data_IF_411316203297
#
_entry.id   IF_411316203297
#
_cell.length_a   1.000
_cell.length_b   1.000
_cell.length_c   1.000
_cell.angle_alpha   90.00
_cell.angle_beta   90.00
_cell.angle_gamma   90.00
#
_symmetry.space_group_name_H-M   'P 1'
#
loop_
_entity.id
_entity.type
_entity.pdbx_description
1 polymer ?
#
# COMPACT_ATOMS: atom_id res chain seq x y z
N UNK A 1 -12.87 -12.79 55.62
CA UNK A 1 -13.19 -13.85 54.33
C UNK A 1 -12.40 -13.68 53.05
N UNK A 2 -10.87 -13.98 52.71
CA UNK A 2 -10.71 -15.74 52.40
C UNK A 2 -9.82 -15.08 51.18
N UNK A 3 -8.80 -15.56 51.13
CA UNK A 3 -7.91 -15.29 49.93
C UNK A 3 -7.97 -16.18 48.18
N UNK A 4 -7.79 -15.19 47.25
CA UNK A 4 -7.41 -16.20 45.94
C UNK A 4 -6.28 -15.30 45.41
N UNK A 5 -5.50 -16.81 45.29
CA UNK A 5 -3.95 -16.88 45.12
C UNK A 5 -4.06 -16.29 43.72
N UNK A 6 -2.29 -15.75 43.70
CA UNK A 6 -2.08 -15.32 42.15
C UNK A 6 -1.73 -16.20 41.41
N UNK A 7 -1.01 -15.73 39.79
CA UNK A 7 -0.77 -16.33 38.79
C UNK A 7 0.94 -17.23 39.12
N UNK A 8 1.30 -18.22 38.80
CA UNK A 8 2.23 -18.56 38.76
C UNK A 8 3.27 -18.12 37.58
N UNK A 9 4.46 -17.96 37.89
CA UNK A 9 5.20 -17.83 36.72
C UNK A 9 6.68 -18.74 36.76
N UNK A 10 6.88 -20.01 36.05
CA UNK A 10 8.43 -20.51 36.18
C UNK A 10 8.05 -22.02 35.77
N UNK A 11 8.36 -22.24 34.51
CA UNK A 11 8.75 -23.01 34.06
C UNK A 11 9.80 -22.78 33.13
N UNK A 12 11.18 -23.60 33.44
CA UNK A 12 12.40 -23.60 32.53
C UNK A 12 12.79 -24.83 32.89
N UNK A 13 12.46 -25.86 32.15
CA UNK A 13 12.45 -27.14 31.63
C UNK A 13 13.92 -27.14 31.08
N UNK A 14 14.95 -27.93 31.85
CA UNK A 14 16.79 -27.87 31.38
C UNK A 14 16.90 -29.79 31.45
N UNK A 15 17.06 -29.86 30.73
CA UNK A 15 17.11 -31.64 30.73
C UNK A 15 18.48 -32.17 30.91
N UNK A 16 18.54 -32.77 32.29
CA UNK A 16 20.58 -33.30 32.43
C UNK A 16 20.72 -34.61 32.40
N UNK A 17 20.68 -35.35 31.20
CA UNK A 17 21.01 -37.01 30.85
C UNK A 17 22.32 -36.81 30.42
N UNK A 18 23.58 -36.65 31.32
CA UNK A 18 24.94 -37.48 31.39
C UNK A 18 24.83 -38.13 32.26
N UNK A 19 25.20 -39.60 30.90
CA UNK A 19 25.51 -41.21 31.64
C UNK A 19 26.91 -41.21 31.27
N UNK A 20 27.31 -41.31 32.43
CA UNK A 20 29.01 -41.70 32.85
C UNK A 20 28.98 -43.15 33.53
N UNK A 21 29.74 -44.13 32.56
CA UNK A 21 30.52 -45.23 33.59
C UNK A 21 30.95 -46.25 32.31
N UNK A 22 32.30 -47.20 32.52
CA UNK A 22 33.43 -46.96 33.52
C UNK A 22 34.42 -47.71 32.58
N UNK A 23 35.95 -47.20 33.09
CA UNK A 23 36.84 -47.96 33.22
C UNK A 23 36.80 -49.75 33.23
N UNK A 24 37.93 -50.26 32.69
CA UNK A 24 38.37 -51.55 33.44
C UNK A 24 39.91 -51.79 32.70
N UNK A 25 40.97 -52.29 33.26
CA UNK A 25 41.89 -52.53 32.40
C UNK A 25 42.21 -54.05 33.01
N UNK A 26 42.32 -54.82 31.95
CA UNK A 26 42.48 -56.32 32.37
C UNK A 26 44.05 -57.26 31.31
N UNK A 27 45.33 -56.77 32.06
CA UNK A 27 46.48 -57.19 31.25
C UNK A 27 46.39 -58.60 31.64
N UNK A 28 47.19 -59.51 31.01
CA UNK A 28 48.22 -60.64 31.12
C UNK A 28 48.04 -61.89 29.80
N UNK A 29 49.16 -62.63 30.09
CA UNK A 29 50.17 -62.49 28.95
C UNK A 29 49.87 -64.01 28.39
N UNK A 30 50.90 -64.10 26.84
CA UNK A 30 51.38 -65.09 26.20
C UNK A 30 51.80 -64.93 25.03
N UNK A 31 53.08 -65.42 24.64
CA UNK A 31 54.25 -65.79 23.62
C UNK A 31 53.66 -66.78 22.78
N UNK A 32 53.74 -66.12 21.45
CA UNK A 32 54.41 -67.26 20.23
C UNK A 32 54.66 -66.30 19.41
N UNK A 33 56.14 -66.12 19.10
CA UNK A 33 56.91 -66.76 18.09
C UNK A 33 56.75 -66.89 16.92
N UNK A 34 57.68 -65.94 15.97
CA UNK A 34 57.74 -65.81 14.49
C UNK A 34 56.82 -66.17 13.87
N UNK A 35 55.86 -65.16 12.97
CA UNK A 35 56.48 -65.46 11.16
C UNK A 35 56.46 -64.06 10.97
N UNK A 36 57.49 -63.98 10.00
CA UNK A 36 57.86 -62.18 9.03
C UNK A 36 56.94 -62.92 8.00
N UNK A 37 55.67 -61.97 8.46
CA UNK A 37 55.03 -61.55 6.96
C UNK A 37 55.04 -60.63 6.41
N UNK A 38 56.05 -60.03 5.01
CA UNK A 38 56.34 -58.79 4.48
C UNK A 38 55.37 -58.79 4.35
N UNK A 39 54.25 -57.70 4.55
CA UNK A 39 53.71 -57.38 4.02
C UNK A 39 53.84 -56.05 3.03
N UNK A 40 54.21 -56.11 1.66
CA UNK A 40 54.68 -54.69 0.90
C UNK A 40 53.36 -53.64 1.29
N UNK A 41 53.92 -52.41 1.54
CA UNK A 41 53.25 -51.40 2.10
C UNK A 41 52.54 -50.79 0.66
N UNK A 42 51.33 -50.97 0.77
CA UNK A 42 50.73 -50.41 -0.36
C UNK A 42 50.94 -48.78 -0.09
N UNK A 43 51.38 -47.91 -1.02
CA UNK A 43 51.91 -46.63 -1.17
C UNK A 43 49.94 -46.36 -1.47
N UNK A 44 49.14 -45.59 -0.89
CA UNK A 44 47.93 -45.14 -1.03
C UNK A 44 48.09 -43.45 -1.79
N UNK A 45 48.17 -43.63 -2.59
CA UNK A 45 48.33 -42.53 -4.00
C UNK A 45 46.83 -41.86 -3.80
N UNK A 46 47.49 -40.75 -2.59
CA UNK A 46 46.12 -40.23 -2.68
C UNK A 46 45.95 -39.30 -4.01
N UNK A 47 45.17 -39.22 -4.53
CA UNK A 47 44.65 -38.29 -6.06
C UNK A 47 44.36 -37.28 -5.31
N UNK A 48 45.28 -36.13 -6.00
CA UNK A 48 45.27 -34.37 -5.76
C UNK A 48 44.46 -34.50 -6.77
N UNK A 49 43.05 -33.93 -5.68
CA UNK A 49 41.68 -33.66 -6.56
C UNK A 49 42.22 -31.87 -6.78
N UNK A 50 42.20 -31.81 -8.09
CA UNK A 50 42.86 -30.22 -8.74
C UNK A 50 41.51 -29.31 -8.05
N UNK A 51 41.59 -28.74 -7.12
CA UNK A 51 40.62 -27.88 -6.55
C UNK A 51 41.06 -26.29 -8.00
N UNK A 52 39.99 -26.15 -8.48
CA UNK A 52 39.76 -25.68 -9.58
C UNK A 52 40.00 -24.16 -8.82
N UNK A 53 41.25 -23.25 -8.92
CA UNK A 53 40.99 -21.63 -8.38
C UNK A 53 40.16 -20.61 -9.25
N UNK A 54 39.27 -19.90 -8.66
CA UNK A 54 38.21 -19.20 -9.10
C UNK A 54 39.20 -18.06 -9.75
N UNK A 55 39.19 -18.09 -11.19
CA UNK A 55 39.27 -16.85 -11.59
C UNK A 55 38.98 -15.43 -11.37
N UNK A 56 39.55 -14.27 -12.52
CA UNK A 56 39.29 -13.01 -11.07
C UNK A 56 37.99 -12.36 -12.32
N UNK A 57 37.94 -12.73 -13.68
CA UNK A 57 37.18 -12.86 -14.41
C UNK A 57 36.23 -13.25 -14.14
N UNK A 58 36.09 -14.19 -13.65
CA UNK A 58 34.23 -14.69 -13.15
C UNK A 58 33.73 -14.38 -12.02
N UNK A 59 34.73 -13.41 -11.25
CA UNK A 59 34.06 -12.64 -10.35
C UNK A 59 33.78 -11.13 -10.40
N UNK A 60 34.76 -10.87 -11.99
CA UNK A 60 34.54 -9.17 -12.26
C UNK A 60 32.86 -9.10 -13.37
N UNK A 61 32.99 -10.59 -13.82
CA UNK A 61 31.47 -10.20 -14.69
C UNK A 61 30.22 -10.67 -13.67
N UNK A 62 30.44 -11.12 -12.38
CA UNK A 62 29.34 -11.59 -11.47
C UNK A 62 29.19 -9.93 -10.99
N UNK A 63 30.06 -9.60 -10.18
CA UNK A 63 30.20 -8.12 -10.21
C UNK A 63 29.27 -7.11 -11.14
N UNK A 64 29.45 -7.28 -12.34
CA UNK A 64 29.27 -6.06 -13.82
C UNK A 64 27.87 -6.29 -13.73
N UNK A 65 27.42 -8.08 -13.79
CA UNK A 65 25.62 -8.39 -13.84
C UNK A 65 24.82 -7.82 -12.99
N UNK A 66 26.09 -7.89 -11.55
CA UNK A 66 25.06 -7.08 -10.30
C UNK A 66 25.01 -5.74 -10.62
N UNK A 67 25.70 -5.11 -10.87
CA UNK A 67 25.50 -3.40 -11.63
C UNK A 67 24.27 -3.19 -12.13
N UNK A 68 24.22 -3.44 -13.10
CA UNK A 68 24.02 -3.58 -14.56
C UNK A 68 22.26 -3.32 -13.96
N UNK A 69 22.36 -4.63 -13.32
CA UNK A 69 20.68 -5.11 -13.03
C UNK A 69 20.61 -4.22 -11.62
N UNK A 70 21.40 -3.90 -11.22
CA UNK A 70 20.78 -3.19 -9.63
C UNK A 70 20.51 -1.20 -10.13
N UNK A 71 20.72 -0.73 -11.31
CA UNK A 71 20.91 0.26 -11.84
C UNK A 71 19.40 0.52 -12.31
N UNK A 72 18.86 -0.77 -13.01
CA UNK A 72 17.31 -1.15 -13.67
C UNK A 72 16.12 -0.98 -12.72
N UNK A 73 16.14 -2.01 -11.57
CA UNK A 73 15.71 -2.23 -10.24
C UNK A 73 14.55 -0.97 -9.99
N UNK A 74 15.28 0.63 -9.71
CA UNK A 74 14.49 1.79 -9.22
C UNK A 74 13.41 2.13 -10.28
N UNK A 75 13.66 1.92 -11.42
CA UNK A 75 12.83 2.82 -12.42
C UNK A 75 11.23 2.25 -12.45
N UNK A 76 11.00 1.18 -11.96
CA UNK A 76 9.59 0.37 -12.24
C UNK A 76 8.42 0.86 -11.01
N UNK A 77 8.45 1.71 -10.29
CA UNK A 77 7.71 2.38 -9.14
C UNK A 77 6.81 3.48 -9.56
N UNK A 78 7.51 4.64 -10.37
CA UNK A 78 6.99 5.42 -10.11
C UNK A 78 5.78 6.65 -11.00
N UNK A 79 4.97 5.24 -11.92
CA UNK A 79 4.40 5.87 -12.76
C UNK A 79 2.66 5.02 -12.98
N UNK A 80 2.45 3.88 -12.72
CA UNK A 80 1.34 2.93 -12.61
C UNK A 80 -0.15 3.66 -11.46
N UNK A 81 0.34 4.45 -10.07
CA UNK A 81 0.28 4.79 -9.01
C UNK A 81 -0.78 6.13 -9.37
N UNK A 82 -0.42 6.92 -9.91
CA UNK A 82 -0.48 8.52 -9.94
C UNK A 82 -2.14 8.68 -10.73
N UNK A 83 -2.31 7.73 -11.90
CA UNK A 83 -3.78 7.32 -12.70
C UNK A 83 -4.55 6.76 -11.45
N UNK A 84 -4.59 5.92 -10.66
CA UNK A 84 -5.17 5.45 -9.39
C UNK A 84 -5.47 6.14 -8.84
N UNK A 85 -4.69 7.32 -8.53
CA UNK A 85 -4.77 8.49 -7.24
C UNK A 85 -5.70 9.41 -7.59
N UNK A 86 -6.07 9.90 -8.70
CA UNK A 86 -7.09 10.52 -9.83
C UNK A 86 -8.03 10.05 -9.32
N UNK A 87 -8.18 8.71 -9.96
CA UNK A 87 -9.56 8.22 -9.77
C UNK A 87 -10.09 8.06 -8.10
N UNK A 88 -9.51 7.58 -7.22
CA UNK A 88 -9.40 7.69 -6.21
C UNK A 88 -9.53 9.25 -5.29
N UNK A 89 -9.21 10.06 -5.86
CA UNK A 89 -9.48 11.28 -5.57
C UNK A 89 -10.93 12.10 -5.93
N UNK A 90 -10.87 11.96 -7.29
CA UNK A 90 -12.44 11.75 -8.05
C UNK A 90 -13.81 11.39 -6.97
N UNK A 91 -13.79 9.92 -6.43
CA UNK A 91 -14.81 9.76 -5.33
C UNK A 91 -14.79 10.36 -4.10
N UNK A 92 -13.27 11.02 -3.86
CA UNK A 92 -13.94 11.80 -2.33
C UNK A 92 -14.39 12.98 -2.50
N UNK A 93 -13.20 13.74 -4.25
CA UNK A 93 -14.39 14.76 -3.80
C UNK A 93 -15.57 14.97 -3.83
N UNK A 94 -16.39 13.92 -4.91
CA UNK A 94 -17.97 13.68 -5.38
C UNK A 94 -18.26 13.72 -3.80
N UNK A 95 -17.79 13.09 -2.60
CA UNK A 95 -18.09 12.95 -1.55
C UNK A 95 -18.68 14.16 -0.94
N UNK A 96 -17.23 14.56 -0.75
CA UNK A 96 -17.00 16.26 -0.29
C UNK A 96 -18.05 16.93 -0.57
N UNK A 97 -18.69 17.01 -2.16
CA UNK A 97 -19.33 17.43 -3.03
C UNK A 97 -20.92 17.23 -2.24
N UNK A 98 -21.03 15.49 -2.12
CA UNK A 98 -22.43 15.39 -1.81
C UNK A 98 -22.67 16.04 -0.05
N UNK A 99 -21.63 16.25 0.62
CA UNK A 99 -21.86 16.73 2.03
C UNK A 99 -22.05 18.43 2.27
N UNK A 100 -21.13 18.63 1.06
CA UNK A 100 -21.76 20.37 1.55
C UNK A 100 -22.76 20.61 0.82
N UNK A 101 -23.75 20.01 -0.21
CA UNK A 101 -24.92 20.38 -1.07
C UNK A 101 -25.74 19.68 0.00
N UNK A 102 -25.67 18.52 1.27
CA UNK A 102 -26.43 18.68 1.99
C UNK A 102 -26.35 19.85 3.08
N UNK A 103 -24.89 19.77 3.73
CA UNK A 103 -25.23 21.81 4.71
C UNK A 103 -26.14 22.56 4.06
N UNK A 104 -25.74 22.62 2.48
CA UNK A 104 -26.80 23.76 1.67
C UNK A 104 -28.45 23.20 1.73
N UNK A 105 -28.57 22.12 2.39
CA UNK A 105 -30.04 21.79 2.27
C UNK A 105 -30.59 22.64 3.78
N UNK A 106 -29.60 22.11 4.45
CA UNK A 106 -30.32 22.78 5.88
C UNK A 106 -29.81 23.73 6.43
N UNK A 107 -28.80 24.34 5.94
CA UNK A 107 -28.68 25.95 6.51
C UNK A 107 -28.93 26.90 5.40
N UNK A 108 -29.28 26.50 4.76
CA UNK A 108 -29.96 27.43 3.38
C UNK A 108 -28.83 27.76 2.56
N UNK A 109 -27.07 27.93 3.10
CA UNK A 109 -26.47 28.62 2.58
C UNK A 109 -24.93 27.26 2.10
N UNK A 110 -23.86 28.01 1.45
CA UNK A 110 -23.02 27.38 0.98
C UNK A 110 -22.07 27.71 2.59
N UNK A 111 -20.85 26.89 2.86
CA UNK A 111 -19.89 27.27 3.59
C UNK A 111 -19.22 28.48 2.89
N UNK A 112 -18.64 29.34 3.74
CA UNK A 112 -18.04 30.14 3.51
C UNK A 112 -16.41 29.94 3.02
N UNK A 113 -15.52 30.65 3.12
CA UNK A 113 -14.14 30.49 2.53
C UNK A 113 -13.04 30.07 4.24
N UNK A 114 -13.58 30.57 4.89
CA UNK A 114 -13.00 30.42 6.49
C UNK A 114 -13.50 28.99 6.94
N UNK A 115 -14.92 28.86 7.15
CA UNK A 115 -15.63 27.57 7.28
C UNK A 115 -14.94 26.28 6.49
N UNK A 116 -14.75 26.43 5.11
CA UNK A 116 -14.56 25.21 4.74
C UNK A 116 -14.82 24.43 4.31
N UNK A 117 -14.28 23.22 4.09
CA UNK A 117 -14.91 21.83 4.21
C UNK A 117 -14.88 21.16 5.85
N UNK A 118 -14.45 21.81 6.94
CA UNK A 118 -14.65 21.70 8.17
C UNK A 118 -15.66 21.83 9.15
N UNK A 119 -16.53 22.36 8.43
CA UNK A 119 -18.15 22.83 8.89
C UNK A 119 -19.33 21.45 8.51
N UNK A 120 -18.62 20.29 7.46
CA UNK A 120 -18.87 18.99 7.15
C UNK A 120 -19.08 18.28 8.20
N UNK A 121 -18.10 18.07 9.19
CA UNK A 121 -18.03 17.17 10.18
C UNK A 121 -17.99 17.74 11.82
N UNK A 122 -17.24 19.54 11.98
CA UNK A 122 -17.66 20.27 13.29
C UNK A 122 -18.59 21.40 12.81
N UNK A 123 -19.03 21.22 13.59
CA UNK A 123 -20.01 22.87 13.65
C UNK A 123 -19.49 23.69 14.55
N UNK A 124 -18.21 23.68 15.51
CA UNK A 124 -18.04 24.77 16.02
C UNK A 124 -17.59 26.06 15.57
N UNK A 125 -17.33 25.71 13.97
CA UNK A 125 -16.91 26.88 12.74
C UNK A 125 -17.86 27.54 12.80
N UNK A 126 -19.17 26.96 13.13
CA UNK A 126 -20.56 27.98 12.72
C UNK A 126 -20.94 28.91 13.62
N UNK A 127 -21.54 29.88 12.69
CA UNK A 127 -22.21 31.19 13.58
C UNK A 127 -23.56 30.18 14.61
N UNK A 128 -23.73 30.97 15.65
CA UNK A 128 -25.37 30.40 16.72
C UNK A 128 -26.61 29.99 15.74
N UNK A 129 -26.31 30.94 14.75
CA UNK A 129 -27.84 30.80 14.22
C UNK A 129 -27.88 29.67 13.03
N UNK A 130 -26.64 29.48 12.38
CA UNK A 130 -26.75 28.55 10.93
C UNK A 130 -26.06 27.18 12.23
N UNK A 131 -25.61 27.12 13.48
CA UNK A 131 -25.07 25.95 14.23
C UNK A 131 -26.37 25.51 14.67
N UNK A 132 -27.74 26.54 15.05
CA UNK A 132 -29.02 25.76 15.29
C UNK A 132 -29.59 24.71 13.75
N UNK A 133 -29.41 25.01 13.25
CA UNK A 133 -29.68 24.62 11.78
C UNK A 133 -28.86 23.27 10.84
N UNK A 134 -28.29 23.37 11.59
CA UNK A 134 -27.21 21.99 11.50
C UNK A 134 -27.67 21.01 11.89
N UNK A 135 -28.12 20.01 10.70
CA UNK A 135 -28.24 18.56 11.33
C UNK A 135 -27.15 17.73 11.11
N UNK A 136 -26.44 17.72 10.64
CA UNK A 136 -25.13 16.87 10.34
C UNK A 136 -24.53 15.82 12.22
N UNK A 137 -23.57 15.38 11.82
CA UNK A 137 -21.99 15.66 10.94
C UNK A 137 -22.63 15.17 9.18
N UNK A 138 -21.96 15.91 8.57
CA UNK A 138 -22.37 15.55 7.23
C UNK A 138 -21.29 14.87 6.43
N UNK A 139 -20.40 14.56 7.61
CA UNK A 139 -19.04 13.19 7.07
C UNK A 139 -19.21 12.54 8.68
N UNK A 140 -18.76 11.61 8.44
CA UNK A 140 -18.84 10.30 9.63
C UNK A 140 -16.90 10.77 10.20
N UNK A 141 -16.20 11.25 9.72
CA UNK A 141 -14.86 11.83 10.54
C UNK A 141 -14.25 12.98 9.56
N UNK A 142 -13.27 13.62 10.14
CA UNK A 142 -12.38 14.34 9.08
C UNK A 142 -12.16 14.03 8.18
N UNK A 143 -12.47 14.58 7.28
CA UNK A 143 -11.74 14.44 5.68
C UNK A 143 -10.60 13.92 5.94
N UNK A 144 -10.45 13.00 5.10
CA UNK A 144 -9.06 12.32 4.85
C UNK A 144 -8.30 13.12 3.81
N UNK A 145 -6.87 13.60 4.13
CA UNK A 145 -6.06 14.02 2.97
C UNK A 145 -5.87 13.37 1.74
N UNK A 146 -5.67 14.47 0.90
CA UNK A 146 -5.45 13.81 -0.35
C UNK A 146 -4.30 12.71 -0.62
N UNK A 147 -3.98 12.19 -1.87
CA UNK A 147 -3.56 11.33 -1.86
C UNK A 147 -1.92 11.35 -1.84
N UNK A 148 -1.83 12.90 -1.55
CA UNK A 148 0.37 13.03 -1.26
C UNK A 148 -0.11 13.99 -0.35
N UNK A 149 -1.28 13.82 0.59
CA UNK A 149 -0.76 13.67 2.19
C UNK A 149 -1.22 15.99 2.16
N UNK A 150 -1.95 16.25 1.32
CA UNK A 150 -2.19 17.36 1.45
C UNK A 150 -3.69 17.77 2.00
N UNK A 151 -4.27 18.76 2.35
CA UNK A 151 -5.65 18.94 2.36
C UNK A 151 -6.39 19.38 1.14
N UNK A 152 -7.35 19.11 1.60
CA UNK A 152 -8.14 19.69 0.15
C UNK A 152 -8.95 21.28 0.27
N UNK A 153 -8.56 21.90 -0.91
CA UNK A 153 -8.43 23.51 -0.53
C UNK A 153 -10.23 23.68 -1.39
N UNK A 154 -11.09 24.23 -0.54
CA UNK A 154 -12.02 25.00 -0.84
C UNK A 154 -11.86 26.31 -1.38
N UNK A 155 -12.82 26.56 -2.77
CA UNK A 155 -12.79 27.83 -3.53
C UNK A 155 -14.33 28.37 -3.01
N UNK A 156 -15.12 29.55 -2.73
CA UNK A 156 -16.34 29.92 -2.92
C UNK A 156 -16.26 31.70 -3.01
N UNK A 157 -16.49 32.23 -3.54
CA UNK A 157 -17.40 31.51 -4.70
C UNK A 157 -16.09 31.49 -6.02
N UNK A 158 -16.46 30.18 -6.53
CA UNK A 158 -15.76 29.82 -7.66
C UNK A 158 -16.36 30.20 -8.80
N UNK A 159 -15.75 31.18 -9.45
CA UNK A 159 -15.71 31.40 -10.85
C UNK A 159 -16.31 30.86 -11.90
N UNK A 160 -17.06 30.40 -12.93
CA UNK A 160 -17.00 29.71 -14.24
C UNK A 160 -17.40 28.41 -13.38
N UNK A 161 -17.87 28.06 -12.53
CA UNK A 161 -18.41 26.52 -11.97
C UNK A 161 -20.01 26.45 -11.49
N UNK A 162 -21.09 25.55 -12.04
CA UNK A 162 -21.95 25.91 -12.27
C UNK A 162 -22.75 25.48 -10.84
N UNK A 163 -21.81 24.74 -10.29
CA UNK A 163 -22.37 24.52 -8.72
C UNK A 163 -22.03 25.38 -7.41
N UNK A 164 -21.30 27.32 -7.83
CA UNK A 164 -20.79 28.09 -7.36
C UNK A 164 -19.62 27.64 -6.49
N UNK A 165 -18.90 26.43 -6.38
CA UNK A 165 -17.68 26.72 -5.20
C UNK A 165 -17.35 25.63 -6.27
N UNK A 166 -15.80 25.41 -5.36
CA UNK A 166 -15.01 23.95 -5.95
C UNK A 166 -14.28 23.69 -4.99
N UNK A 167 -13.66 22.25 -5.49
CA UNK A 167 -12.85 21.71 -4.49
C UNK A 167 -11.59 21.25 -5.16
N UNK A 168 -10.62 21.40 -4.63
CA UNK A 168 -9.37 21.44 -5.37
C UNK A 168 -8.12 20.24 -4.28
N UNK A 169 -7.44 19.78 -5.33
CA UNK A 169 -6.43 18.65 -4.40
C UNK A 169 -5.19 19.56 -5.56
N UNK A 170 -4.08 19.73 -4.51
CA UNK A 170 -3.15 20.40 -5.08
C UNK A 170 -1.67 19.65 -5.84
N UNK A 171 -2.04 18.32 -5.75
CA UNK A 171 -1.37 16.97 -6.54
C UNK A 171 0.06 16.72 -5.99
N UNK A 172 0.88 16.25 -7.11
CA UNK A 172 2.03 15.65 -6.11
C UNK A 172 3.07 16.98 -5.82
N UNK A 173 3.16 18.23 -6.61
CA UNK A 173 3.50 19.03 -6.20
C UNK A 173 3.71 19.80 -5.24
N UNK A 174 2.04 19.51 -4.64
CA UNK A 174 1.80 20.69 -2.89
C UNK A 174 1.56 22.26 -3.71
N UNK A 175 1.70 22.63 -4.63
CA UNK A 175 1.70 24.23 -4.83
C UNK A 175 0.30 23.95 -5.48
N UNK A 176 -0.70 25.50 -5.12
CA UNK A 176 -1.87 25.85 -5.94
C UNK A 176 -1.70 26.70 -7.23
N UNK A 177 -2.49 26.16 -8.34
CA UNK A 177 -2.46 26.68 -9.33
C UNK A 177 -1.66 26.47 -10.47
N UNK A 178 -0.96 24.87 -10.78
CA UNK A 178 -0.44 24.47 -11.27
C UNK A 178 -1.13 23.51 -12.06
N UNK A 179 -0.62 22.93 -13.15
CA UNK A 179 -1.33 21.98 -13.93
C UNK A 179 -1.83 20.64 -13.59
N UNK A 180 -1.00 20.20 -12.41
CA UNK A 180 -1.33 19.00 -11.73
C UNK A 180 -2.44 18.82 -10.69
N UNK A 181 -3.36 20.23 -10.61
CA UNK A 181 -4.17 20.47 -9.44
C UNK A 181 -5.10 19.57 -10.33
N UNK A 182 -6.19 19.08 -9.18
CA UNK A 182 -7.48 18.15 -9.60
C UNK A 182 -8.48 18.81 -9.26
N UNK A 183 -9.11 19.34 -9.87
CA UNK A 183 -10.32 19.98 -9.40
C UNK A 183 -11.91 19.52 -9.73
N UNK A 184 -12.95 19.74 -8.98
CA UNK A 184 -14.32 19.20 -9.06
C UNK A 184 -14.39 19.80 -10.45
N UNK A 185 -14.61 20.47 -10.76
CA UNK A 185 -15.63 21.32 -11.65
C UNK A 185 -14.45 21.00 -13.37
N UNK A 186 -13.19 20.73 -13.08
CA UNK A 186 -12.11 20.57 -14.25
C UNK A 186 -12.73 18.64 -14.52
N UNK A 187 -12.85 17.85 -13.75
CA UNK A 187 -13.34 16.94 -13.54
C UNK A 187 -14.46 16.25 -14.30
N UNK A 188 -15.67 17.34 -14.59
CA UNK A 188 -16.40 16.86 -15.78
C UNK A 188 -16.16 17.52 -16.81
N UNK A 189 -15.17 17.67 -17.64
CA UNK A 189 -14.41 17.87 -19.12
C UNK A 189 -14.19 16.08 -19.74
N UNK A 190 -13.94 15.42 -19.05
CA UNK A 190 -13.41 13.91 -19.10
C UNK A 190 -14.10 12.56 -19.06
N UNK A 191 -15.12 12.90 -18.13
CA UNK A 191 -16.12 11.70 -17.75
C UNK A 191 -17.27 11.22 -18.98
N UNK A 192 -17.47 12.45 -19.62
CA UNK A 192 -18.80 12.37 -20.69
C UNK A 192 -18.34 11.88 -22.12
N UNK A 193 -16.74 11.83 -21.99
CA UNK A 193 -16.81 10.68 -23.15
C UNK A 193 -16.42 9.07 -23.50
N UNK A 194 -16.90 8.32 -22.38
CA UNK A 194 -16.56 7.12 -22.59
C UNK A 194 -17.48 5.68 -21.95
N UNK A 195 -18.69 6.60 -21.65
CA UNK A 195 -19.95 5.15 -21.10
C UNK A 195 -21.08 5.16 -22.39
N UNK A 196 -20.80 4.59 -23.53
CA UNK A 196 -21.02 4.15 -24.59
C UNK A 196 -23.10 4.08 -24.33
N UNK A 197 -23.20 4.78 -25.30
CA UNK A 197 -24.59 4.50 -26.15
C UNK A 197 -24.59 3.31 -26.24
N UNK A 198 -25.65 2.13 -25.15
CA UNK A 198 -26.29 1.41 -25.12
C UNK A 198 -28.03 1.29 -25.04
N UNK A 199 -28.45 1.34 -26.32
CA UNK A 199 -29.75 1.11 -26.18
C UNK A 199 -30.95 3.02 -26.52
N UNK A 200 -31.20 3.12 -27.52
CA UNK A 200 -32.08 2.36 -28.22
C UNK A 200 -32.19 3.34 -29.33
N UNK A 201 -32.19 1.98 -30.76
CA UNK A 201 -32.12 2.33 -31.76
C UNK A 201 -33.92 1.75 -32.08
N UNK A 202 -35.09 2.61 -32.11
CA UNK A 202 -36.08 2.54 -32.11
C UNK A 202 -36.20 2.80 -34.24
N UNK A 203 -35.80 1.12 -34.81
CA UNK A 203 -36.16 0.78 -35.89
C UNK A 203 -37.69 1.60 -35.90
N UNK A 204 -38.21 2.61 -36.92
CA UNK A 204 -38.72 3.44 -37.36
C UNK A 204 -39.33 2.31 -39.08
N UNK A 205 -39.78 1.42 -38.93
CA UNK A 205 -40.21 0.88 -39.79
C UNK A 205 -41.20 1.15 -40.56
N UNK A 206 -41.89 2.17 -41.19
CA UNK A 206 -42.10 3.17 -42.36
C UNK A 206 -43.60 2.43 -43.21
N UNK A 207 -44.12 1.30 -42.79
CA UNK A 207 -45.33 0.47 -43.32
C UNK A 207 -46.41 1.50 -44.29
N UNK A 208 -46.10 0.79 -45.70
CA UNK A 208 -47.12 1.89 -46.34
C UNK A 208 -48.25 0.73 -46.45
N UNK A 209 -49.10 1.42 -46.02
CA UNK A 209 -50.60 1.00 -46.12
C UNK A 209 -51.48 1.64 -47.35
N UNK A 210 -50.93 0.83 -48.51
CA UNK A 210 -52.42 0.79 -49.82
C UNK A 210 -53.44 -0.11 -49.06
N UNK A 211 -54.45 0.98 -48.76
CA UNK A 211 -55.68 0.16 -49.16
C UNK A 211 -57.18 0.71 -49.51
N UNK A 212 -57.50 0.40 -50.77
CA UNK A 212 -58.78 0.28 -51.01
C UNK A 212 -59.91 1.26 -51.24
#
# INVERSE_FOLDING_TARGET
MAAIFGPDPREITVDPHRHSIAATPRTLPGKHTEQEITTPMRTTSTRHRNRRAFTILELLIVIGILLALGGIVLYNLSGQSDKAYEGTQTVQMQAIKKAIMMFKNDVKRLPTQEEGVVVLWDKSVLDDDSAGRWAGPYLESAVPKDMWGHEWVYVFPAEGVAVGFDILSVGPDGQEGTEDDISLAKGKGNADADFGDFGSESSSGGGTATSR
#
